data_IF_830696790467
#
_entry.id   IF_830696790467
#
_cell.length_a   1.000
_cell.length_b   1.000
_cell.length_c   1.000
_cell.angle_alpha   90.00
_cell.angle_beta   90.00
_cell.angle_gamma   90.00
#
_symmetry.space_group_name_H-M   'P 1'
#
loop_
_entity.id
_entity.type
_entity.pdbx_description
1 polymer ?
#
# COMPACT_ATOMS: atom_id res chain seq x y z
N UNK A 1 17.84 5.63 -33.32
CA UNK A 1 16.05 5.56 -33.46
C UNK A 1 15.54 4.49 -32.52
N UNK A 2 15.24 4.80 -31.26
CA UNK A 2 15.08 3.66 -30.70
C UNK A 2 13.66 3.35 -30.86
N UNK A 3 13.50 1.83 -30.83
CA UNK A 3 12.26 1.07 -31.11
C UNK A 3 11.52 0.42 -30.22
N UNK A 4 10.44 1.49 -30.04
CA UNK A 4 9.35 1.75 -28.45
C UNK A 4 8.19 0.70 -28.58
N UNK A 5 8.59 -0.18 -28.44
CA UNK A 5 7.65 -1.21 -28.04
C UNK A 5 6.64 -1.38 -27.15
N UNK A 6 6.05 -0.29 -26.98
CA UNK A 6 4.87 -0.45 -25.44
C UNK A 6 3.80 -1.63 -25.94
N UNK A 7 3.27 -2.65 -25.47
CA UNK A 7 2.59 -3.62 -25.75
C UNK A 7 0.97 -3.07 -25.30
N UNK A 8 0.34 -2.79 -26.27
CA UNK A 8 -0.81 -2.73 -25.50
C UNK A 8 -1.52 -3.85 -25.30
N UNK A 9 -2.22 -3.84 -23.96
CA UNK A 9 -3.54 -4.56 -23.88
C UNK A 9 -4.61 -4.43 -24.17
N UNK A 10 -5.63 -5.09 -24.25
CA UNK A 10 -7.26 -4.97 -24.38
C UNK A 10 -7.78 -6.88 -23.62
N UNK A 11 -8.43 -6.14 -22.55
CA UNK A 11 -9.18 -7.52 -22.13
C UNK A 11 -10.77 -7.29 -21.62
N UNK A 12 -11.53 -8.31 -22.22
CA UNK A 12 -12.80 -7.79 -21.63
C UNK A 12 -13.44 -9.10 -21.65
N UNK A 13 -14.47 -8.95 -20.78
CA UNK A 13 -15.36 -10.52 -20.09
C UNK A 13 -15.53 -10.51 -18.59
N UNK A 14 -15.93 -11.83 -18.34
CA UNK A 14 -16.83 -12.24 -16.97
C UNK A 14 -15.42 -12.39 -16.04
N UNK A 15 -14.37 -13.35 -16.60
CA UNK A 15 -13.05 -13.53 -16.01
C UNK A 15 -12.02 -13.08 -16.95
N UNK A 16 -11.25 -12.53 -16.19
CA UNK A 16 -9.87 -11.99 -16.94
C UNK A 16 -8.55 -12.07 -16.56
N UNK A 17 -7.79 -12.72 -16.93
CA UNK A 17 -6.73 -12.76 -16.39
C UNK A 17 -5.52 -12.23 -17.30
N UNK A 18 -4.69 -11.50 -16.76
CA UNK A 18 -3.82 -11.18 -17.40
C UNK A 18 -2.10 -11.74 -16.80
N UNK A 19 -1.43 -12.16 -17.47
CA UNK A 19 0.15 -12.54 -17.23
C UNK A 19 0.84 -11.87 -17.71
N UNK A 20 1.89 -11.91 -17.16
CA UNK A 20 3.22 -11.26 -17.52
C UNK A 20 3.11 -9.44 -18.61
N UNK A 21 3.77 -8.95 -17.90
CA UNK A 21 3.84 -6.98 -18.47
C UNK A 21 5.50 -7.07 -18.37
N UNK A 22 5.48 -6.52 -19.48
CA UNK A 22 6.97 -6.37 -20.33
C UNK A 22 7.21 -4.74 -19.87
N UNK A 23 8.32 -4.55 -19.05
CA UNK A 23 8.81 -3.63 -18.88
C UNK A 23 8.14 -2.12 -20.14
N UNK A 24 7.09 -0.92 -19.78
CA UNK A 24 6.45 -0.31 -20.80
C UNK A 24 5.04 -0.57 -21.25
N UNK A 25 4.63 -1.99 -21.12
CA UNK A 25 3.27 -2.19 -21.57
C UNK A 25 2.32 -1.27 -21.07
N UNK A 26 1.43 -1.30 -21.42
CA UNK A 26 0.08 -0.66 -20.84
C UNK A 26 -1.41 -1.05 -21.60
N UNK A 27 -2.15 -1.36 -20.16
CA UNK A 27 -3.75 -1.80 -20.58
C UNK A 27 -5.03 -1.74 -19.90
N UNK A 28 -5.70 -2.10 -20.56
CA UNK A 28 -7.16 -1.65 -20.54
C UNK A 28 -7.47 -3.44 -20.11
N UNK A 29 -8.53 -3.52 -18.61
CA UNK A 29 -8.96 -4.78 -18.16
C UNK A 29 -10.37 -4.48 -17.77
N UNK A 30 -11.17 -4.99 -18.30
CA UNK A 30 -12.73 -4.68 -18.04
C UNK A 30 -13.91 -5.97 -17.60
N UNK A 31 -14.48 -6.24 -16.56
CA UNK A 31 -14.87 -7.72 -16.46
C UNK A 31 -15.47 -7.56 -14.84
N UNK A 32 -16.20 -8.88 -14.71
CA UNK A 32 -16.47 -8.70 -13.53
C UNK A 32 -15.27 -9.17 -12.50
N UNK A 33 -14.64 -10.08 -13.08
CA UNK A 33 -13.53 -10.72 -12.53
C UNK A 33 -12.27 -10.60 -13.06
N UNK A 34 -11.08 -10.12 -12.04
CA UNK A 34 -9.91 -9.55 -12.61
C UNK A 34 -9.13 -9.74 -12.17
N UNK A 35 -8.05 -10.53 -12.92
CA UNK A 35 -6.62 -11.18 -11.90
C UNK A 35 -5.46 -10.92 -12.82
N UNK A 36 -4.87 -9.78 -12.37
CA UNK A 36 -3.34 -9.98 -12.91
C UNK A 36 -2.54 -10.91 -12.11
N UNK A 37 -1.85 -11.32 -12.29
CA UNK A 37 -0.08 -12.19 -12.03
C UNK A 37 1.02 -11.90 -12.06
N UNK A 38 1.63 -11.30 -11.77
CA UNK A 38 3.28 -11.21 -11.78
C UNK A 38 4.11 -12.43 -11.39
N UNK A 39 3.97 -13.37 -12.38
CA UNK A 39 3.64 -14.99 -12.44
C UNK A 39 5.61 -15.19 -12.35
N UNK A 40 6.60 -14.37 -12.40
CA UNK A 40 7.80 -14.48 -12.72
C UNK A 40 8.63 -13.95 -11.07
N UNK A 41 8.44 -14.59 -9.84
CA UNK A 41 9.91 -13.86 -9.36
C UNK A 41 10.62 -14.66 -9.86
N UNK A 42 12.28 -13.95 -9.43
CA UNK A 42 13.37 -14.77 -9.46
C UNK A 42 13.87 -13.92 -11.15
N UNK A 43 14.23 -12.69 -10.87
CA UNK A 43 15.39 -12.17 -11.58
C UNK A 43 15.77 -10.90 -10.71
N UNK A 44 17.00 -10.97 -9.90
CA UNK A 44 17.37 -9.84 -9.23
C UNK A 44 18.23 -9.05 -9.77
N UNK A 45 17.58 -8.16 -10.86
CA UNK A 45 18.13 -7.19 -11.66
C UNK A 45 17.33 -6.37 -11.94
N UNK A 46 17.54 -5.04 -11.26
CA UNK A 46 17.37 -3.56 -11.75
C UNK A 46 16.35 -3.37 -12.40
N UNK A 47 14.92 -3.06 -12.03
CA UNK A 47 14.14 -1.86 -12.21
C UNK A 47 12.72 -2.81 -12.03
N UNK A 48 12.10 -1.95 -11.53
CA UNK A 48 10.66 -1.94 -10.97
C UNK A 48 10.24 -1.04 -11.81
N UNK A 49 9.80 -0.87 -13.65
CA UNK A 49 8.81 -0.41 -14.17
C UNK A 49 7.94 -1.29 -14.52
N UNK A 50 7.14 -1.99 -13.86
CA UNK A 50 5.74 -3.06 -14.57
C UNK A 50 4.70 -1.62 -15.46
N UNK A 51 4.00 -2.29 -15.93
CA UNK A 51 3.41 -1.65 -16.99
C UNK A 51 2.15 -0.74 -15.83
N UNK A 52 1.60 0.06 -16.89
CA UNK A 52 0.35 0.63 -16.31
C UNK A 52 -0.99 -0.04 -16.59
N UNK A 53 -1.77 -0.61 -16.07
CA UNK A 53 -3.47 -1.05 -16.36
C UNK A 53 -3.95 -0.27 -15.70
N UNK A 54 -5.13 0.05 -16.92
CA UNK A 54 -6.52 0.29 -16.21
C UNK A 54 -7.31 -1.14 -15.56
N UNK A 55 -7.84 -1.16 -14.91
CA UNK A 55 -8.53 -2.42 -14.28
C UNK A 55 -9.77 -2.20 -13.77
N UNK A 56 -10.68 -2.46 -14.57
CA UNK A 56 -12.07 -2.14 -13.37
C UNK A 56 -13.04 -3.01 -13.78
N UNK A 57 -13.59 -3.30 -12.51
CA UNK A 57 -14.32 -4.63 -12.65
C UNK A 57 -15.21 -4.85 -10.78
N UNK A 58 -15.81 -6.37 -10.78
CA UNK A 58 -16.14 -6.00 -9.38
C UNK A 58 -15.20 -6.64 -8.26
N UNK A 59 -14.37 -7.64 -8.65
CA UNK A 59 -13.60 -7.92 -7.83
C UNK A 59 -12.30 -8.19 -8.59
N UNK A 60 -11.30 -7.86 -8.08
CA UNK A 60 -9.65 -7.45 -8.38
C UNK A 60 -8.76 -7.64 -7.91
N UNK A 61 -8.14 -9.00 -8.36
CA UNK A 61 -6.83 -9.40 -7.53
C UNK A 61 -5.45 -9.43 -8.21
N UNK A 62 -4.40 -8.99 -7.34
CA UNK A 62 -3.12 -9.12 -7.76
C UNK A 62 -3.08 -8.02 -9.11
N UNK A 63 -3.47 -7.34 -9.42
CA UNK A 63 -3.77 -5.96 -10.44
C UNK A 63 -2.90 -4.66 -9.96
N UNK A 64 -2.15 -4.16 -11.14
CA UNK A 64 -1.30 -3.53 -10.91
C UNK A 64 -1.64 -1.97 -11.67
N UNK A 65 -1.34 -0.98 -11.44
CA UNK A 65 -1.66 0.18 -12.05
C UNK A 65 -2.95 1.18 -11.35
N UNK A 66 -3.82 1.60 -12.08
CA UNK A 66 -5.16 1.69 -11.36
C UNK A 66 -6.19 0.88 -11.60
N UNK A 67 -6.67 0.60 -10.41
CA UNK A 67 -7.76 -0.49 -10.39
C UNK A 67 -8.68 0.16 -9.83
N UNK A 68 -10.35 -0.18 -10.38
CA UNK A 68 -11.47 0.27 -10.01
C UNK A 68 -12.27 -0.63 -9.76
N UNK A 69 -12.68 -0.93 -8.41
CA UNK A 69 -13.96 -1.80 -8.37
C UNK A 69 -14.52 -2.11 -6.84
N UNK A 70 -15.12 -3.12 -6.92
CA UNK A 70 -16.30 -3.17 -5.42
C UNK A 70 -15.10 -3.88 -4.61
N UNK A 71 -14.04 -4.92 -4.70
CA UNK A 71 -13.48 -5.38 -4.59
C UNK A 71 -11.97 -5.52 -4.86
N UNK A 72 -10.78 -4.84 -4.10
CA UNK A 72 -9.89 -5.23 -4.62
C UNK A 72 -8.85 -5.79 -3.70
N UNK A 73 -8.00 -6.54 -4.07
CA UNK A 73 -7.22 -7.60 -3.04
C UNK A 73 -5.63 -7.56 -4.08
N UNK A 74 -4.75 -7.32 -2.55
CA UNK A 74 -3.33 -7.62 -2.90
C UNK A 74 -2.45 -6.95 -4.55
N UNK A 75 -3.53 -5.43 -4.68
CA UNK A 75 -3.50 -4.94 -5.94
C UNK A 75 -2.69 -3.93 -5.46
N UNK A 76 -1.70 -3.19 -6.55
CA UNK A 76 -0.66 -2.36 -6.58
C UNK A 76 -0.78 -0.84 -6.98
N UNK A 77 -0.78 0.08 -6.50
CA UNK A 77 -0.92 1.46 -7.62
C UNK A 77 -1.73 2.39 -7.24
N UNK A 78 -2.58 2.73 -7.77
CA UNK A 78 -4.16 3.29 -7.21
C UNK A 78 -5.15 2.34 -7.42
N UNK A 79 -5.67 2.25 -6.37
CA UNK A 79 -7.53 1.61 -5.91
C UNK A 79 -8.51 1.83 -5.13
N UNK A 80 -9.19 2.11 -5.87
CA UNK A 80 -10.40 3.00 -5.89
C UNK A 80 -11.80 1.35 -5.80
N UNK A 81 -12.01 1.52 -4.57
CA UNK A 81 -12.68 0.72 -4.58
C UNK A 81 -13.78 0.79 -3.23
N UNK A 82 -14.85 -0.32 -2.86
CA UNK A 82 -15.43 -0.41 -1.45
C UNK A 82 -14.56 -1.43 -0.43
N UNK A 83 -14.11 -2.40 -0.94
CA UNK A 83 -13.29 -3.05 -0.20
C UNK A 83 -11.44 -2.96 -0.41
N UNK A 84 -10.52 -2.16 -0.16
CA UNK A 84 -9.58 -2.60 -1.09
C UNK A 84 -8.17 -3.53 0.72
N UNK A 85 -7.73 -4.68 -0.04
CA UNK A 85 -7.47 -5.32 0.86
C UNK A 85 -5.66 -5.91 0.42
N UNK A 86 -4.79 -5.45 0.88
CA UNK A 86 -3.68 -5.80 1.16
C UNK A 86 -3.01 -5.11 0.09
N UNK A 87 -3.84 -3.95 -0.03
CA UNK A 87 -2.97 -3.19 -1.13
C UNK A 87 -1.97 -2.13 -1.01
N UNK A 88 -1.32 -1.81 -2.15
CA UNK A 88 0.03 -1.06 -2.16
C UNK A 88 -0.13 0.35 -2.60
N UNK A 89 0.54 1.56 -2.39
CA UNK A 89 0.11 2.68 -2.88
C UNK A 89 -0.84 3.54 -2.55
N UNK A 90 -1.82 4.05 -3.46
CA UNK A 90 -2.87 4.84 -2.96
C UNK A 90 -4.48 4.09 -3.10
N UNK A 91 -4.40 4.05 -2.18
CA UNK A 91 -6.27 3.50 -1.75
C UNK A 91 -7.21 4.21 -1.33
N UNK A 92 -7.97 4.77 -2.19
CA UNK A 92 -9.59 5.07 -1.93
C UNK A 92 -10.81 4.18 -1.94
N UNK A 93 -11.58 4.08 -0.60
CA UNK A 93 -12.56 3.34 -0.42
C UNK A 93 -13.25 3.12 0.81
N UNK A 94 -14.18 2.72 0.96
CA UNK A 94 -15.12 2.21 2.72
C UNK A 94 -14.38 2.24 3.89
N UNK A 95 -13.61 1.00 3.21
CA UNK A 95 -12.67 0.19 4.24
C UNK A 95 -11.10 -0.15 3.37
N UNK A 96 -10.11 0.24 3.99
CA UNK A 96 -8.62 -0.34 3.35
C UNK A 96 -7.92 -0.95 4.05
N UNK A 97 -7.41 -2.20 3.97
CA UNK A 97 -6.31 -2.77 4.90
C UNK A 97 -4.72 -2.79 3.81
N UNK A 98 -3.82 -2.14 4.57
CA UNK A 98 -3.27 -1.73 3.76
C UNK A 98 -1.92 -2.32 5.03
N UNK A 99 -0.81 -3.01 3.65
CA UNK A 99 0.67 -3.52 3.53
C UNK A 99 1.39 -2.57 2.92
N UNK A 100 2.51 -2.89 3.56
CA UNK A 100 4.05 -2.09 3.00
C UNK A 100 3.52 0.10 3.28
N UNK A 101 4.10 0.48 2.04
CA UNK A 101 4.07 1.43 1.57
C UNK A 101 2.62 2.46 0.98
N UNK A 102 1.76 2.50 1.46
CA UNK A 102 0.69 2.63 1.45
C UNK A 102 -0.55 4.27 1.93
N UNK A 103 -0.89 4.85 1.00
CA UNK A 103 -1.57 6.62 1.30
C UNK A 103 -3.16 5.59 1.28
N UNK A 104 -3.71 5.63 2.65
CA UNK A 104 -5.14 5.58 2.44
C UNK A 104 -6.52 6.13 2.82
N UNK A 105 -7.21 6.52 1.75
CA UNK A 105 -8.39 7.39 2.34
C UNK A 105 -9.36 6.46 2.46
N UNK A 106 -10.54 6.84 3.65
CA UNK A 106 -11.33 5.98 3.93
C UNK A 106 -12.62 6.15 4.75
N UNK A 107 -13.40 5.68 4.97
CA UNK A 107 -14.30 5.55 6.19
C UNK A 107 -13.29 4.79 7.50
N UNK A 108 -12.73 3.63 7.02
CA UNK A 108 -12.27 2.48 8.04
C UNK A 108 -11.12 2.50 7.20
N UNK A 109 -9.78 2.50 7.66
CA UNK A 109 -8.21 2.48 7.34
C UNK A 109 -7.74 1.80 8.34
N UNK A 110 -7.07 0.55 8.57
CA UNK A 110 -6.85 -0.79 9.16
C UNK A 110 -4.83 -0.67 8.20
N UNK A 111 -4.37 -0.44 9.38
CA UNK A 111 -2.47 -0.98 9.12
C UNK A 111 -2.20 -1.97 9.50
N UNK A 112 -1.23 -2.84 8.44
CA UNK A 112 -0.91 -3.60 9.36
C UNK A 112 0.99 -2.99 10.47
N UNK A 113 1.38 -4.22 10.77
CA UNK A 113 2.84 -3.53 11.17
C UNK A 113 4.01 -3.41 10.71
N UNK A 114 3.56 -4.31 9.59
CA UNK A 114 4.74 -3.97 8.54
C UNK A 114 4.38 -2.47 7.64
N UNK A 115 3.28 -1.38 7.78
CA UNK A 115 2.88 -0.70 7.14
C UNK A 115 3.47 0.28 7.42
N UNK A 116 4.12 1.43 6.54
CA UNK A 116 4.51 2.93 6.70
C UNK A 116 3.46 3.45 5.92
N UNK A 117 2.92 4.46 5.92
CA UNK A 117 1.87 4.97 5.56
C UNK A 117 1.07 6.43 6.04
N UNK A 118 0.21 6.86 5.06
CA UNK A 118 -0.47 8.02 5.51
C UNK A 118 -1.87 7.28 5.73
N UNK A 119 -2.74 7.51 6.53
CA UNK A 119 -4.14 7.22 6.76
C UNK A 119 -4.91 8.12 7.04
N UNK A 120 -5.99 8.67 6.25
CA UNK A 120 -7.26 9.71 5.79
C UNK A 120 -8.43 9.01 6.47
N UNK A 121 -8.82 9.03 7.48
CA UNK A 121 -10.54 8.80 7.78
C UNK A 121 -11.46 8.89 9.15
N UNK A 122 -12.38 8.52 8.73
CA UNK A 122 -13.48 8.67 9.93
C UNK A 122 -12.80 7.99 11.26
N UNK A 123 -12.21 6.49 10.74
CA UNK A 123 -11.81 5.50 11.84
C UNK A 123 -10.49 4.89 11.22
N UNK A 124 -9.61 5.33 11.82
CA UNK A 124 -7.65 4.62 11.52
C UNK A 124 -7.38 3.61 12.65
N UNK A 125 -6.81 2.42 11.74
CA UNK A 125 -6.31 1.95 13.15
C UNK A 125 -4.68 1.68 12.79
N UNK A 126 -3.93 2.00 13.48
CA UNK A 126 -2.41 1.36 13.23
C UNK A 126 -1.56 1.59 14.21
N UNK A 127 -1.36 0.20 14.54
CA UNK A 127 -0.50 -0.73 14.91
C UNK A 127 1.15 -0.37 15.24
N UNK A 128 1.41 0.74 14.26
CA UNK A 128 3.32 0.74 14.07
C UNK A 128 2.66 1.94 13.36
N UNK A 129 4.34 2.98 13.28
CA UNK A 129 4.26 4.30 13.00
C UNK A 129 3.77 4.94 11.63
N UNK A 130 2.69 4.26 11.11
CA UNK A 130 1.88 5.17 10.31
C UNK A 130 1.62 6.69 10.81
N UNK A 131 1.24 7.70 9.89
CA UNK A 131 0.82 9.11 10.07
C UNK A 131 -1.04 9.15 10.27
N UNK A 132 -2.04 8.65 10.89
CA UNK A 132 -3.18 8.86 10.65
C UNK A 132 -3.37 10.42 11.04
N UNK A 133 -4.04 10.86 9.54
CA UNK A 133 -4.76 12.44 9.92
C UNK A 133 -6.41 11.81 9.97
N UNK A 134 -6.91 12.63 10.98
CA UNK A 134 -8.00 11.61 11.20
C UNK A 134 -8.96 12.79 11.29
N UNK A 135 -10.33 12.78 10.90
CA UNK A 135 -11.91 12.91 10.88
C UNK A 135 -12.24 12.89 12.90
N UNK A 136 -12.52 11.72 13.08
CA UNK A 136 -13.29 11.27 14.37
C UNK A 136 -12.51 10.72 15.20
N UNK A 137 -11.76 9.58 14.90
CA UNK A 137 -11.03 8.54 16.26
C UNK A 137 -10.13 8.00 15.49
N UNK A 138 -9.10 7.65 16.09
CA UNK A 138 -7.90 6.42 15.72
C UNK A 138 -7.48 6.26 16.52
N UNK A 139 -7.27 4.53 16.34
CA UNK A 139 -6.66 3.80 17.28
C UNK A 139 -5.03 3.47 17.08
N UNK A 140 -4.07 3.68 17.62
CA UNK A 140 -3.21 3.51 17.32
C UNK A 140 -2.22 2.91 18.47
N UNK A 141 -2.08 1.25 18.29
CA UNK A 141 -1.91 0.46 19.50
C UNK A 141 -0.07 0.70 19.53
N UNK A 142 1.40 1.34 20.03
CA UNK A 142 2.37 1.44 20.05
C UNK A 142 2.64 -0.41 19.91
N UNK A 143 3.78 -0.63 19.65
CA UNK A 143 4.29 -1.80 19.14
C UNK A 143 4.73 -1.81 21.12
N UNK A 144 4.82 -3.24 21.69
CA UNK A 144 5.24 -3.06 23.09
C UNK A 144 6.87 -2.83 22.80
N UNK A 145 7.54 -2.08 23.23
CA UNK A 145 8.96 -1.79 23.32
C UNK A 145 9.33 -3.28 24.23
N UNK A 146 10.59 -3.96 23.41
CA UNK A 146 11.08 -4.46 24.24
C UNK A 146 12.11 -3.86 25.12
N UNK A 147 11.83 -4.32 26.41
CA UNK A 147 12.57 -3.69 27.60
C UNK A 147 14.01 -3.62 27.52
N UNK A 148 13.91 -1.89 28.13
CA UNK A 148 15.26 -1.50 28.20
C UNK A 148 16.51 -2.22 28.41
N UNK A 149 17.62 -2.51 27.65
CA UNK A 149 18.92 -3.01 28.34
C UNK A 149 19.07 -2.08 29.22
N UNK A 150 19.10 -1.79 30.21
CA UNK A 150 19.99 -0.89 31.06
C UNK A 150 21.53 -1.06 31.29
N UNK A 151 22.52 -0.46 30.83
CA UNK A 151 23.98 -0.68 31.21
C UNK A 151 23.85 1.37 31.99
N UNK A 152 24.66 0.97 33.41
CA UNK A 152 24.90 1.97 34.15
C UNK A 152 26.23 2.69 33.85
N UNK A 153 26.05 3.69 33.64
CA UNK A 153 27.07 4.69 34.24
C UNK A 153 26.65 6.18 35.12
N UNK A 154 26.62 5.96 35.73
CA UNK A 154 27.05 6.95 37.03
C UNK A 154 27.02 8.22 36.52
N UNK A 155 26.49 9.52 36.75
CA UNK A 155 26.68 10.42 36.98
C UNK A 155 27.40 11.34 37.73
N UNK A 156 27.97 12.54 36.91
CA UNK A 156 28.33 13.96 37.92
C UNK A 156 27.85 14.77 37.46
N UNK A 157 26.84 15.54 38.82
CA UNK A 157 26.77 16.36 38.80
C UNK A 157 27.56 17.82 39.55
N UNK A 158 27.58 18.84 39.16
CA UNK A 158 28.29 20.25 39.94
C UNK A 158 26.96 20.99 39.39
N UNK A 159 26.34 21.25 41.04
CA UNK A 159 25.57 22.58 40.75
C UNK A 159 26.41 23.10 42.40
N UNK A 160 26.65 23.97 42.65
CA UNK A 160 25.95 25.45 43.32
C UNK A 160 26.69 26.16 43.13
N UNK A 161 25.84 27.45 43.00
CA UNK A 161 26.45 29.01 43.56
C UNK A 161 26.47 28.97 45.01
N UNK A 162 26.83 30.44 45.58
CA UNK A 162 26.71 31.69 44.60
C UNK A 162 27.63 33.10 45.32
N UNK A 163 27.24 34.21 44.99
CA UNK A 163 28.30 35.26 45.37
C UNK A 163 28.26 35.65 47.03
N UNK A 164 29.38 36.14 47.82
CA UNK A 164 29.36 37.07 48.55
C UNK A 164 31.16 37.55 47.95
#
# INVERSE_FOLDING_TARGET
MAEKNGLFKIQTGIANLLSGTQKDSAGLQVGILNLGTNLFPDIELNKRRGGFYLTIGVGNYETNGLTIGAINLSSKGMNVGIFNRDTEGFNLGITNFQEGLSFSIGAINIGSSKSIGLQIGIINYCPNNTFPIMIMANYCSKPKSETPFSTPKTGLKTETGPTN
#
